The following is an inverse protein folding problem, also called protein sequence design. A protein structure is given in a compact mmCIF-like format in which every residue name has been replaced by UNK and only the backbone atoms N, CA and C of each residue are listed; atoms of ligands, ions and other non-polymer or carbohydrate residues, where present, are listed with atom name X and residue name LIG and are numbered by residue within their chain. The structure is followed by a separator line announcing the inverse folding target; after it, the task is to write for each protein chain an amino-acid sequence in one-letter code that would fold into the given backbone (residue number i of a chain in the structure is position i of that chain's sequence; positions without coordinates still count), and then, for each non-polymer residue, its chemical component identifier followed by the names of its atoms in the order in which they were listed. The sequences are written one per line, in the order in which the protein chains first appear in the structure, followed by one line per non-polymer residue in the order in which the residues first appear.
data_IF_565488652119
#
_entry.id   IF_565488652119
#
_cell.length_a   1.000
_cell.length_b   1.000
_cell.length_c   1.000
_cell.angle_alpha   90.00
_cell.angle_beta   90.00
_cell.angle_gamma   90.00
#
_symmetry.space_group_name_H-M   'P 1'
#
loop_
_entity.id
_entity.type
_entity.pdbx_description
1 polymer ?
#
# COMPACT_ATOMS: atom_id res chain seq x y z
N UNK A 1 51.16 15.22 -36.27
CA UNK A 1 50.01 14.30 -36.77
C UNK A 1 48.33 14.47 -36.24
N UNK A 2 47.10 15.30 -36.82
CA UNK A 2 45.99 15.30 -36.10
C UNK A 2 45.07 14.00 -36.05
N UNK A 3 45.28 13.54 -34.82
CA UNK A 3 44.59 12.10 -34.87
C UNK A 3 42.96 12.57 -34.97
N UNK A 4 42.78 11.61 -36.70
CA UNK A 4 40.80 11.19 -36.86
C UNK A 4 40.53 10.97 -36.09
N UNK A 5 39.86 11.74 -35.43
CA UNK A 5 38.41 11.38 -34.59
C UNK A 5 37.54 10.19 -34.80
N UNK A 6 37.08 9.21 -35.12
CA UNK A 6 36.07 7.85 -34.99
C UNK A 6 35.14 8.31 -34.48
N UNK A 7 34.03 8.66 -35.12
CA UNK A 7 32.94 8.94 -35.06
C UNK A 7 31.99 7.85 -34.60
N UNK A 8 31.20 8.11 -34.03
CA UNK A 8 30.21 6.72 -34.78
C UNK A 8 29.07 6.72 -35.13
N UNK A 9 28.80 5.36 -35.65
CA UNK A 9 28.29 5.03 -37.26
C UNK A 9 26.39 5.20 -36.58
N UNK A 10 26.06 4.85 -37.80
CA UNK A 10 24.31 5.33 -37.77
C UNK A 10 24.09 3.88 -37.30
N UNK A 11 24.36 2.75 -38.26
CA UNK A 11 24.15 1.38 -38.04
C UNK A 11 24.76 1.10 -36.60
N UNK A 12 25.98 1.69 -35.80
CA UNK A 12 25.70 1.04 -34.20
C UNK A 12 24.86 1.51 -33.46
N UNK A 13 24.14 2.54 -33.90
CA UNK A 13 23.63 3.91 -33.09
C UNK A 13 21.91 3.07 -33.09
N UNK A 14 21.48 2.59 -34.57
CA UNK A 14 20.37 1.62 -34.88
C UNK A 14 20.74 0.91 -33.63
N UNK A 15 21.57 -0.13 -33.35
CA UNK A 15 21.58 -1.51 -32.99
C UNK A 15 21.47 -1.27 -31.47
N UNK A 16 21.93 0.04 -30.70
CA UNK A 16 21.75 0.27 -29.16
C UNK A 16 20.79 0.15 -29.62
N UNK A 17 19.78 1.46 -30.10
CA UNK A 17 18.66 1.54 -29.86
C UNK A 17 17.97 0.39 -29.52
N UNK A 18 17.81 -0.34 -30.92
CA UNK A 18 16.83 -1.70 -30.60
C UNK A 18 17.20 -2.57 -29.50
N UNK A 19 18.27 -2.26 -28.94
CA UNK A 19 18.77 -3.34 -27.29
C UNK A 19 18.10 -2.53 -26.27
N UNK A 20 18.29 -0.93 -26.18
CA UNK A 20 17.61 -0.36 -25.30
C UNK A 20 15.77 -0.50 -25.37
N UNK A 21 15.15 -0.67 -26.56
CA UNK A 21 14.35 -0.88 -26.55
C UNK A 21 13.64 -2.19 -26.18
N UNK A 22 14.56 -3.63 -26.50
CA UNK A 22 14.06 -4.14 -25.83
C UNK A 22 13.78 -4.52 -24.55
N UNK A 23 15.28 -3.70 -23.90
CA UNK A 23 15.20 -3.97 -22.14
C UNK A 23 14.02 -3.27 -21.73
N UNK A 24 13.70 -1.89 -21.99
CA UNK A 24 12.93 -1.11 -21.40
C UNK A 24 11.60 -1.63 -21.73
N UNK A 25 11.30 -2.18 -22.80
CA UNK A 25 10.39 -2.98 -22.70
C UNK A 25 9.79 -4.03 -21.70
N UNK A 26 10.85 -4.57 -20.97
CA UNK A 26 10.35 -5.10 -19.69
C UNK A 26 10.61 -4.68 -18.18
N UNK A 27 11.86 -2.98 -18.46
CA UNK A 27 12.06 -3.46 -16.90
C UNK A 27 11.14 -1.58 -16.99
N UNK A 28 10.94 -1.31 -17.91
CA UNK A 28 9.60 0.10 -17.14
C UNK A 28 8.27 -0.58 -16.64
N UNK A 29 7.44 -1.40 -16.66
CA UNK A 29 6.74 -2.25 -16.11
C UNK A 29 7.26 -2.58 -14.56
N UNK A 30 8.28 -3.78 -14.89
CA UNK A 30 8.67 -4.25 -13.64
C UNK A 30 8.79 -2.71 -12.89
N UNK A 31 9.39 -1.52 -12.92
CA UNK A 31 9.99 -0.78 -12.41
C UNK A 31 8.60 0.09 -12.04
N UNK A 32 7.94 0.62 -12.84
CA UNK A 32 6.54 0.91 -12.33
C UNK A 32 5.84 -0.15 -10.97
N UNK A 33 5.93 -1.58 -11.11
CA UNK A 33 5.23 -2.31 -10.59
C UNK A 33 5.75 -1.86 -9.19
N UNK A 34 7.91 -1.80 -8.61
CA UNK A 34 8.07 -1.31 -7.89
C UNK A 34 8.19 -0.36 -6.71
N UNK A 35 7.86 0.57 -7.70
CA UNK A 35 7.02 2.23 -7.71
C UNK A 35 5.68 2.11 -6.82
N UNK A 36 4.77 1.02 -7.34
CA UNK A 36 3.60 0.55 -6.79
C UNK A 36 3.66 0.30 -5.27
N UNK A 37 4.36 -0.67 -5.23
CA UNK A 37 4.33 -1.51 -3.74
C UNK A 37 5.47 -0.58 -2.90
N UNK A 38 6.72 0.27 -3.38
CA UNK A 38 6.91 0.90 -2.72
C UNK A 38 6.20 2.03 -1.61
N UNK A 39 5.41 2.43 -2.46
CA UNK A 39 3.98 3.67 -2.46
C UNK A 39 3.02 3.26 -1.89
N UNK A 40 2.71 1.78 -1.89
CA UNK A 40 1.88 0.75 -1.21
C UNK A 40 2.23 0.68 0.38
N UNK A 41 3.90 0.48 0.48
CA UNK A 41 4.07 0.26 2.12
C UNK A 41 3.97 1.41 2.90
N UNK A 42 3.49 2.54 2.25
CA UNK A 42 2.89 3.46 3.86
C UNK A 42 2.00 3.10 4.06
N UNK A 43 0.81 2.68 3.48
CA UNK A 43 -0.15 1.66 4.21
C UNK A 43 0.19 1.19 5.60
N UNK A 44 1.59 0.00 5.44
CA UNK A 44 1.72 -0.40 7.10
C UNK A 44 2.19 0.93 7.76
N UNK A 45 3.16 1.77 7.61
CA UNK A 45 3.56 2.44 8.79
C UNK A 45 2.36 3.11 9.24
N UNK A 46 1.12 3.88 8.67
CA UNK A 46 -0.35 4.62 8.42
C UNK A 46 -1.44 3.52 9.79
N UNK A 47 -1.09 2.32 9.29
CA UNK A 47 -1.92 1.57 9.75
C UNK A 47 -1.16 1.17 11.30
N UNK A 48 -0.17 1.01 11.16
CA UNK A 48 0.89 0.44 12.76
C UNK A 48 -0.03 2.17 13.80
N UNK A 49 0.21 3.23 13.16
CA UNK A 49 0.10 4.27 14.23
C UNK A 49 -1.34 4.34 14.34
N UNK A 50 -2.71 3.82 13.79
CA UNK A 50 -3.86 3.61 14.36
C UNK A 50 -4.24 2.57 15.18
N UNK A 51 -3.32 1.65 14.77
CA UNK A 51 -3.53 0.20 15.67
C UNK A 51 -3.68 0.52 17.38
N UNK A 52 -2.43 1.48 17.77
CA UNK A 52 -2.32 2.08 18.86
C UNK A 52 -4.30 2.51 19.85
N UNK A 53 -4.65 3.50 18.51
CA UNK A 53 -6.15 4.22 18.19
C UNK A 53 -6.73 3.39 19.16
N UNK A 54 -6.90 2.25 17.60
CA UNK A 54 -8.20 1.03 17.72
C UNK A 54 -7.96 0.38 18.94
N UNK A 55 -6.70 -0.13 19.69
CA UNK A 55 -6.72 -0.92 21.08
C UNK A 55 -7.28 0.65 22.12
N UNK A 56 -7.14 1.58 22.27
CA UNK A 56 -7.79 2.33 23.09
C UNK A 56 -9.24 2.71 22.97
N UNK A 57 -9.47 3.02 21.52
CA UNK A 57 -10.85 2.95 21.26
C UNK A 57 -11.92 1.38 21.77
N UNK A 58 -10.83 0.37 21.33
CA UNK A 58 -11.39 -1.15 22.02
C UNK A 58 -12.39 -1.32 23.55
N UNK A 59 -11.14 -0.40 24.39
CA UNK A 59 -11.24 -0.32 25.64
C UNK A 59 -12.66 0.28 25.94
N UNK A 60 -13.04 1.35 25.13
CA UNK A 60 -14.34 1.71 25.10
C UNK A 60 -15.88 1.22 24.42
N UNK A 61 -15.26 -0.08 23.86
CA UNK A 61 -16.73 -1.15 23.26
C UNK A 61 -16.62 -0.23 21.86
N UNK A 62 -15.94 0.45 21.46
CA UNK A 62 -16.32 1.73 19.89
C UNK A 62 -14.98 0.83 18.86
N UNK A 63 -14.80 0.95 18.41
CA UNK A 63 -13.70 1.22 17.08
C UNK A 63 -13.09 2.73 16.74
N UNK A 64 -13.97 3.52 16.59
CA UNK A 64 -13.60 4.89 16.50
C UNK A 64 -14.46 5.81 17.23
N UNK A 65 -13.31 6.76 17.45
CA UNK A 65 -14.68 8.31 18.34
C UNK A 65 -15.39 9.40 17.29
N UNK A 66 -15.29 9.13 15.90
CA UNK A 66 -15.43 9.87 14.91
C UNK A 66 -15.10 11.38 15.03
N UNK A 67 -13.36 11.31 15.74
CA UNK A 67 -12.68 12.31 15.45
C UNK A 67 -11.55 12.11 14.67
N UNK A 68 -11.80 12.71 13.34
CA UNK A 68 -11.12 12.75 12.25
C UNK A 68 -9.43 12.90 12.33
N UNK A 69 -8.93 13.74 13.70
CA UNK A 69 -7.58 14.05 14.60
C UNK A 69 -7.00 12.31 15.29
N UNK A 70 -8.00 11.57 15.26
CA UNK A 70 -7.52 10.81 16.32
C UNK A 70 -7.82 8.91 15.29
N UNK A 71 -8.85 9.48 14.43
CA UNK A 71 -9.42 8.13 13.47
C UNK A 71 -8.86 7.95 12.61
N UNK A 72 -8.01 9.12 11.74
CA UNK A 72 -7.77 9.26 10.17
C UNK A 72 -6.30 9.72 10.47
N UNK A 73 -5.19 9.12 9.57
CA UNK A 73 -4.14 9.67 9.50
C UNK A 73 -3.40 9.74 8.09
N UNK A 74 -3.64 10.69 7.60
CA UNK A 74 -2.55 11.16 5.79
C UNK A 74 -1.42 11.13 6.10
N UNK A 75 -1.38 10.45 4.92
CA UNK A 75 0.43 9.88 4.15
C UNK A 75 0.51 11.05 3.04
N UNK A 76 1.48 11.07 2.65
CA UNK A 76 2.32 11.41 1.10
C UNK A 76 1.37 10.20 -0.03
N UNK A 77 0.59 9.28 0.10
CA UNK A 77 0.09 8.44 -1.44
C UNK A 77 -1.60 8.05 -0.66
N UNK A 78 -1.37 7.60 0.20
CA UNK A 78 -3.02 7.79 0.80
C UNK A 78 -3.34 8.30 2.10
N UNK A 79 -4.23 7.61 2.36
CA UNK A 79 -5.07 8.10 3.85
C UNK A 79 -5.31 6.49 4.48
N UNK A 80 -5.23 6.65 5.97
CA UNK A 80 -5.83 5.62 6.98
C UNK A 80 -6.72 6.23 7.28
N UNK A 81 -7.58 5.45 7.95
CA UNK A 81 -8.69 5.69 8.25
C UNK A 81 -9.40 4.23 9.07
N UNK A 82 -9.56 4.79 10.21
CA UNK A 82 -10.61 3.79 11.16
C UNK A 82 -11.77 3.36 10.81
N UNK A 83 -12.62 2.27 10.54
CA UNK A 83 -13.24 1.81 9.66
C UNK A 83 -14.16 0.81 10.68
N UNK A 84 -15.67 0.81 11.17
CA UNK A 84 -16.57 -0.35 12.14
C UNK A 84 -16.95 0.34 12.86
N UNK A 85 -18.41 -0.06 13.73
CA UNK A 85 -19.25 0.66 14.25
C UNK A 85 -19.07 0.51 15.98
N UNK A 86 -19.05 -0.90 16.07
CA UNK A 86 -19.06 -1.57 16.79
C UNK A 86 -17.82 -2.92 17.68
N UNK A 87 -17.30 -2.93 18.59
CA UNK A 87 -16.33 -3.95 18.61
C UNK A 87 -17.07 -5.35 19.09
N UNK A 88 -17.16 -6.33 17.87
CA UNK A 88 -17.53 -7.47 18.16
C UNK A 88 -16.74 -8.45 19.09
N UNK A 89 -16.42 -8.44 20.19
CA UNK A 89 -15.99 -9.20 21.64
C UNK A 89 -16.88 -10.14 21.64
N UNK A 90 -17.67 -10.74 20.93
CA UNK A 90 -18.44 -12.27 20.94
C UNK A 90 -17.30 -13.25 20.99
N UNK A 91 -16.83 -13.71 22.11
CA UNK A 91 -15.90 -14.48 22.80
C UNK A 91 -15.49 -15.06 21.52
N UNK A 92 -14.56 -14.32 20.87
CA UNK A 92 -13.39 -15.31 19.93
C UNK A 92 -12.56 -15.93 20.96
N UNK A 93 -13.02 -17.16 20.91
CA UNK A 93 -12.27 -18.15 21.78
C UNK A 93 -10.39 -18.25 21.45
N UNK A 94 -10.45 -17.96 19.50
CA UNK A 94 -9.39 -17.73 19.79
C UNK A 94 -8.84 -16.56 19.34
N UNK A 95 -7.14 -16.46 19.57
CA UNK A 95 -6.47 -15.05 19.29
C UNK A 95 -6.71 -14.68 18.07
N UNK A 96 -7.22 -15.18 17.07
CA UNK A 96 -7.10 -14.81 15.70
C UNK A 96 -8.55 -14.46 15.32
N UNK A 97 -9.71 -14.35 16.30
CA UNK A 97 -11.14 -13.74 16.25
C UNK A 97 -11.44 -12.22 15.35
N UNK A 98 -11.64 -11.83 14.80
CA UNK A 98 -11.82 -10.35 14.52
C UNK A 98 -12.48 -9.85 15.10
N UNK A 99 -12.15 -8.52 15.65
CA UNK A 99 -12.84 -7.76 16.84
C UNK A 99 -14.13 -7.00 15.84
N UNK A 100 -13.87 -6.80 14.89
CA UNK A 100 -15.09 -5.57 13.84
C UNK A 100 -14.23 -4.88 13.39
N UNK A 101 -13.14 -4.00 14.18
CA UNK A 101 -12.70 -2.82 13.58
C UNK A 101 -12.23 -3.46 12.51
N UNK A 102 -11.86 -2.46 11.32
CA UNK A 102 -11.03 -2.00 10.75
C UNK A 102 -10.34 -1.01 10.41
N UNK A 103 -9.23 -1.55 9.61
CA UNK A 103 -8.21 0.10 9.27
C UNK A 103 -8.25 -0.04 7.93
N UNK A 104 -8.86 1.04 7.03
CA UNK A 104 -9.25 1.33 5.37
C UNK A 104 -7.80 2.49 5.02
N UNK A 105 -6.82 2.12 4.22
CA UNK A 105 -6.55 2.83 3.92
C UNK A 105 -6.71 3.00 2.25
N UNK A 106 -6.71 4.25 1.78
CA UNK A 106 -7.26 4.46 0.65
C UNK A 106 -6.03 5.35 -0.62
N UNK A 107 -5.67 4.99 -1.19
CA UNK A 107 -4.46 5.65 -2.46
C UNK A 107 -5.75 6.80 -2.86
N UNK A 108 -4.35 7.94 -2.92
CA UNK A 108 -4.40 9.30 -3.33
C UNK A 108 -5.34 8.60 -5.01
N UNK A 109 -5.76 10.11 -5.64
CA UNK A 109 -6.59 9.97 -6.87
C UNK A 109 -5.20 10.26 -8.15
N UNK A 110 -4.51 11.43 -7.31
CA UNK A 110 -3.02 11.49 -7.80
C UNK A 110 -2.05 11.98 -7.59
N UNK A 111 -0.92 11.82 -8.00
CA UNK A 111 0.68 11.76 -7.86
C UNK A 111 1.03 10.21 -7.25
N UNK A 112 1.00 9.29 -7.45
CA UNK A 112 0.92 8.12 -7.05
C UNK A 112 0.43 6.85 -8.31
N UNK A 113 1.38 6.33 -8.32
CA UNK A 113 1.29 5.12 -9.22
C UNK A 113 0.13 4.96 -9.89
N UNK A 114 -0.51 4.74 -11.04
CA UNK A 114 -1.24 4.33 -11.86
C UNK A 114 -1.94 3.00 -11.79
N UNK A 115 -1.09 1.68 -11.02
CA UNK A 115 -1.64 0.79 -10.98
C UNK A 115 -2.11 0.72 -9.51
N UNK A 116 -2.14 1.69 -8.62
CA UNK A 116 -2.62 1.62 -7.58
C UNK A 116 -3.48 2.90 -7.03
N UNK A 117 -3.73 3.67 -7.92
CA UNK A 117 -4.91 4.78 -8.35
C UNK A 117 -5.86 4.16 -7.66
N UNK A 118 -6.68 5.01 -6.98
CA UNK A 118 -7.68 5.04 -6.03
C UNK A 118 -8.37 3.59 -5.38
N UNK A 119 -7.27 2.81 -5.33
CA UNK A 119 -7.40 1.41 -4.79
C UNK A 119 -7.66 1.26 -3.37
N UNK A 120 -8.10 0.47 -2.42
CA UNK A 120 -8.12 0.51 -0.83
C UNK A 120 -7.07 -0.99 -0.07
N UNK A 121 -7.17 -0.38 0.83
CA UNK A 121 -6.76 -1.72 1.90
C UNK A 121 -7.31 -1.87 2.67
N UNK A 122 -8.11 -2.72 3.18
CA UNK A 122 -9.03 -2.76 4.36
C UNK A 122 -8.01 -4.14 5.26
N UNK A 123 -8.10 -3.53 6.08
CA UNK A 123 -6.95 -4.04 7.11
C UNK A 123 -8.31 -5.07 8.24
N UNK A 124 -8.56 -5.90 8.93
CA UNK A 124 -9.16 -6.33 10.09
C UNK A 124 -8.13 -6.18 11.32
N UNK A 125 -9.16 -5.85 12.26
CA UNK A 125 -7.76 -5.60 13.61
C UNK A 125 -8.23 -7.18 14.18
N UNK A 126 -7.42 -7.81 14.57
CA UNK A 126 -7.68 -9.21 15.63
C UNK A 126 -7.64 -9.44 16.99
N UNK A 127 -8.19 -9.92 18.02
CA UNK A 127 -8.05 -9.65 19.26
C UNK A 127 -6.73 -9.55 20.04
N UNK A 128 -5.37 -10.38 19.12
CA UNK A 128 -4.35 -10.18 19.52
C UNK A 128 -3.59 -9.05 18.95
N UNK A 129 -4.28 -7.73 18.18
CA UNK A 129 -3.59 -6.72 17.63
C UNK A 129 -2.97 -6.82 16.25
N UNK A 130 -2.83 -8.02 15.73
CA UNK A 130 -2.74 -8.53 14.86
C UNK A 130 -3.34 -7.83 13.74
N UNK A 131 -2.75 -7.22 12.43
CA UNK A 131 -3.71 -6.85 11.55
C UNK A 131 -3.84 -7.76 9.84
N UNK A 132 -4.89 -8.19 9.53
CA UNK A 132 -5.17 -9.27 8.85
C UNK A 132 -5.84 -8.62 7.53
N UNK A 133 -6.20 -8.95 6.47
CA UNK A 133 -6.32 -8.42 5.23
C UNK A 133 -7.59 -9.01 5.64
N UNK A 134 -8.45 -8.25 4.43
CA UNK A 134 -10.29 -8.36 5.02
C UNK A 134 -10.83 -8.22 3.68
N UNK A 135 -12.01 -8.76 3.44
CA UNK A 135 -13.20 -8.48 2.09
C UNK A 135 -13.21 -7.06 2.48
N UNK A 136 -12.97 -6.35 1.18
CA UNK A 136 -13.31 -5.07 0.41
C UNK A 136 -11.98 -4.01 -0.30
N UNK A 137 -10.58 -4.93 0.35
CA UNK A 137 -9.51 -4.56 -0.48
C UNK A 137 -10.14 -4.68 -1.67
N UNK A 138 -9.24 -3.14 -2.60
CA UNK A 138 -9.64 -3.21 -4.17
C UNK A 138 -8.15 -3.36 -4.71
N UNK A 139 -7.18 -3.17 -3.90
CA UNK A 139 -5.77 -3.47 -3.87
C UNK A 139 -5.31 -4.86 -4.55
N UNK A 140 -4.66 -5.08 -5.46
CA UNK A 140 -3.95 -6.48 -6.22
C UNK A 140 -3.22 -6.73 -4.84
N UNK A 141 -2.77 -8.03 -4.31
CA UNK A 141 -1.98 -8.41 -3.80
C UNK A 141 -0.42 -8.83 -4.09
N UNK A 142 -0.30 -8.33 -5.39
CA UNK A 142 1.01 -8.20 -5.79
C UNK A 142 1.72 -6.83 -5.23
N UNK A 143 1.05 -5.74 -4.55
CA UNK A 143 1.14 -4.51 -4.45
C UNK A 143 1.14 -4.73 -2.94
N UNK A 144 0.48 -5.88 -2.32
CA UNK A 144 -0.29 -5.63 -0.77
C UNK A 144 1.21 -6.14 0.05
N UNK A 145 1.82 -5.82 1.30
CA UNK A 145 2.51 -6.15 1.99
C UNK A 145 2.38 -7.25 2.21
N UNK A 146 3.43 -8.55 2.28
CA UNK A 146 3.14 -9.88 2.64
C UNK A 146 2.82 -10.14 4.33
N UNK A 147 3.12 -8.89 5.26
CA UNK A 147 2.47 -8.97 5.96
C UNK A 147 0.98 -9.33 6.73
N UNK A 148 0.36 -8.63 5.85
CA UNK A 148 -1.40 -8.54 5.58
C UNK A 148 -2.05 -9.74 4.87
N UNK A 149 -1.04 -10.58 4.16
CA UNK A 149 -2.08 -11.58 3.18
C UNK A 149 -1.43 -13.00 4.19
#
# INVERSE_FOLDING_TARGET
MKALQKGFTLIELMIVIAIIGILAAIAVPAYSDYIARSQAAEASSLAAGLKTQVVDNMQNSVCKTDNTAIDEQEGKYGTAKITGDNVTMTSATSAMGDTGCKIEYTVKGSGVSAAIKDKKLVLSVLKNGSLRKTTGTTMDDKYIPKAYL
#
